data_IF_912106291304
#
_entry.id   IF_912106291304
#
_cell.length_a   1.000
_cell.length_b   1.000
_cell.length_c   1.000
_cell.angle_alpha   90.00
_cell.angle_beta   90.00
_cell.angle_gamma   90.00
#
_symmetry.space_group_name_H-M   'P 1'
#
loop_
_entity.id
_entity.type
_entity.pdbx_description
1 polymer ?
#
# COMPACT_ATOMS: atom_id res chain seq x y z
N UNK A 1 -27.58 -12.52 -16.15
CA UNK A 1 -27.32 -12.90 -15.18
C UNK A 1 -25.68 -13.12 -14.43
N UNK A 2 -25.31 -12.54 -14.29
CA UNK A 2 -23.48 -12.43 -13.63
C UNK A 2 -23.34 -13.80 -12.45
N UNK A 3 -22.41 -14.79 -12.72
CA UNK A 3 -22.22 -15.70 -11.77
C UNK A 3 -20.75 -15.74 -11.61
N UNK A 4 -20.36 -15.25 -9.98
CA UNK A 4 -19.02 -14.96 -10.21
C UNK A 4 -18.40 -16.04 -9.05
N UNK A 5 -17.40 -16.89 -9.10
CA UNK A 5 -16.78 -17.66 -7.73
C UNK A 5 -15.79 -17.51 -7.65
N UNK A 6 -15.84 -16.94 -6.43
CA UNK A 6 -14.19 -16.76 -5.66
C UNK A 6 -13.82 -18.08 -4.93
N UNK A 7 -12.65 -18.47 -5.16
CA UNK A 7 -12.38 -19.61 -4.41
C UNK A 7 -10.66 -19.25 -3.20
N UNK A 8 -10.53 -19.01 -2.32
CA UNK A 8 -9.51 -19.06 -1.65
C UNK A 8 -8.93 -20.05 -0.85
N UNK A 9 -7.84 -20.53 -0.88
CA UNK A 9 -7.35 -21.37 0.15
C UNK A 9 -6.39 -21.40 0.54
N UNK A 10 -6.09 -21.42 2.28
CA UNK A 10 -4.63 -20.70 2.85
C UNK A 10 -4.29 -22.10 3.85
N UNK A 11 -2.88 -21.85 4.24
CA UNK A 11 -2.44 -22.85 5.75
C UNK A 11 -1.79 -21.49 6.36
N UNK A 12 -1.63 -22.00 7.48
CA UNK A 12 -0.83 -21.13 8.09
C UNK A 12 -0.24 -21.73 9.31
N UNK A 13 0.76 -21.40 9.69
CA UNK A 13 1.50 -22.07 10.75
C UNK A 13 1.98 -20.96 11.65
N UNK A 14 2.07 -20.43 13.02
CA UNK A 14 2.43 -19.70 13.86
C UNK A 14 3.44 -20.45 15.11
N UNK A 15 4.54 -19.87 15.15
CA UNK A 15 5.34 -20.62 16.21
C UNK A 15 5.72 -19.61 17.38
N UNK A 16 6.14 -19.32 18.68
CA UNK A 16 6.33 -18.36 19.33
C UNK A 16 6.91 -19.03 20.80
N UNK A 17 8.30 -18.76 20.91
CA UNK A 17 9.37 -19.13 21.95
C UNK A 17 9.88 -17.67 22.92
N UNK A 18 9.94 -17.98 24.48
CA UNK A 18 9.89 -16.92 25.01
C UNK A 18 11.24 -17.63 25.82
N UNK A 19 12.19 -16.89 26.31
CA UNK A 19 12.90 -17.35 27.25
C UNK A 19 13.30 -16.26 28.33
N UNK A 20 13.22 -16.97 29.42
CA UNK A 20 13.15 -16.23 30.98
C UNK A 20 12.27 -14.84 30.73
N UNK A 21 11.14 -14.72 30.14
CA UNK A 21 10.43 -13.77 29.75
C UNK A 21 10.27 -12.55 29.08
N UNK A 22 12.10 -12.70 29.22
CA UNK A 22 12.90 -11.80 28.54
C UNK A 22 13.05 -11.37 26.75
N UNK A 23 13.26 -12.80 26.51
CA UNK A 23 13.51 -12.70 24.81
C UNK A 23 12.59 -13.33 24.55
N UNK A 24 11.56 -12.70 23.73
CA UNK A 24 10.60 -13.24 22.70
C UNK A 24 10.77 -13.20 21.41
N UNK A 25 10.58 -14.61 20.61
CA UNK A 25 11.05 -14.67 19.46
C UNK A 25 9.40 -15.65 18.55
N UNK A 26 9.01 -14.99 17.62
CA UNK A 26 7.63 -15.23 17.03
C UNK A 26 7.68 -15.52 15.88
N UNK A 27 7.49 -16.60 14.95
CA UNK A 27 7.44 -16.66 13.26
C UNK A 27 6.10 -17.11 13.03
N UNK A 28 5.60 -16.27 11.69
CA UNK A 28 4.27 -16.72 11.63
C UNK A 28 4.41 -16.99 9.71
N UNK A 29 4.39 -18.45 8.97
CA UNK A 29 4.24 -18.62 7.58
C UNK A 29 3.00 -18.63 7.12
N UNK A 30 2.63 -18.23 5.84
CA UNK A 30 1.04 -18.27 5.42
C UNK A 30 1.12 -18.60 3.90
N UNK A 31 0.96 -19.70 3.38
CA UNK A 31 0.89 -19.91 2.31
C UNK A 31 -0.68 -19.79 1.53
N UNK A 32 -1.13 -19.01 0.69
CA UNK A 32 -2.20 -19.03 0.13
C UNK A 32 -2.44 -19.34 -1.21
N UNK A 33 -3.40 -19.75 -2.14
CA UNK A 33 -4.11 -19.17 -2.91
C UNK A 33 -5.24 -18.79 -3.71
N UNK A 34 -5.72 -18.17 -4.55
CA UNK A 34 -7.16 -17.58 -5.23
C UNK A 34 -7.04 -17.72 -6.54
N UNK A 35 -8.11 -18.16 -6.97
CA UNK A 35 -8.65 -17.82 -8.38
C UNK A 35 -9.15 -16.82 -9.10
N UNK A 36 -8.35 -15.64 -8.21
CA UNK A 36 -8.71 -14.42 -8.98
C UNK A 36 -7.68 -13.93 -9.42
N UNK A 37 -6.41 -14.72 -9.14
CA UNK A 37 -5.53 -14.10 -9.49
C UNK A 37 -4.72 -15.43 -10.82
N UNK A 38 -3.90 -14.40 -11.59
CA UNK A 38 -3.21 -15.32 -12.96
C UNK A 38 -3.51 -16.91 -13.01
N UNK A 39 -3.39 -17.70 -13.96
CA UNK A 39 -3.34 -19.35 -13.97
C UNK A 39 -2.29 -19.72 -13.64
N UNK A 40 -0.80 -19.15 -13.97
CA UNK A 40 0.71 -19.63 -13.47
C UNK A 40 0.57 -19.93 -11.71
N UNK A 41 0.87 -20.90 -11.70
CA UNK A 41 1.01 -21.13 -10.03
C UNK A 41 2.15 -20.50 -9.33
N UNK A 42 2.87 -20.17 -9.87
CA UNK A 42 3.46 -18.83 -9.19
C UNK A 42 2.84 -17.47 -8.81
N UNK A 43 2.09 -17.10 -9.67
CA UNK A 43 1.30 -15.88 -9.87
C UNK A 43 -0.02 -15.89 -8.68
N UNK A 44 -0.31 -17.58 -8.40
CA UNK A 44 -1.46 -17.86 -7.63
C UNK A 44 -1.52 -18.00 -6.17
N UNK A 45 0.07 -18.49 -6.26
CA UNK A 45 -0.04 -19.03 -4.63
C UNK A 45 1.10 -18.57 -4.23
N UNK A 46 1.26 -17.95 -3.28
CA UNK A 46 2.26 -17.08 -2.59
C UNK A 46 2.23 -17.77 -0.83
N UNK A 47 3.75 -17.67 -0.95
CA UNK A 47 4.12 -17.46 0.75
C UNK A 47 4.42 -16.28 1.40
N UNK A 48 3.88 -16.54 2.63
CA UNK A 48 3.56 -14.89 3.45
C UNK A 48 4.25 -15.05 4.73
N UNK A 49 5.08 -14.62 5.56
CA UNK A 49 5.41 -14.94 6.32
C UNK A 49 6.21 -13.75 7.28
N UNK A 50 6.34 -13.40 8.63
CA UNK A 50 6.60 -12.60 9.85
C UNK A 50 7.66 -13.20 10.82
N UNK A 51 8.91 -12.63 10.69
CA UNK A 51 9.65 -13.06 12.04
C UNK A 51 9.60 -11.53 13.13
N UNK A 52 9.59 -11.99 14.39
CA UNK A 52 9.71 -10.82 15.29
C UNK A 52 9.90 -11.45 16.59
N UNK A 53 11.46 -10.19 16.96
CA UNK A 53 11.56 -10.38 18.23
C UNK A 53 11.33 -9.21 18.91
N UNK A 54 11.00 -9.61 20.87
CA UNK A 54 11.01 -8.43 21.39
C UNK A 54 12.07 -8.84 22.93
N UNK A 55 12.19 -7.91 22.82
CA UNK A 55 13.09 -7.95 23.98
C UNK A 55 12.24 -6.80 25.56
N UNK A 56 12.33 -7.56 26.37
CA UNK A 56 12.04 -6.90 27.63
C UNK A 56 12.89 -6.86 28.48
N UNK A 57 13.82 -5.61 28.54
CA UNK A 57 14.50 -5.25 29.03
C UNK A 57 14.23 -4.90 30.52
N UNK A 58 12.90 -4.68 31.00
CA UNK A 58 12.16 -4.35 32.16
C UNK A 58 12.54 -5.60 33.18
N UNK A 59 12.67 -6.65 32.43
CA UNK A 59 12.88 -8.27 33.46
C UNK A 59 14.52 -8.61 33.74
N UNK A 60 15.34 -7.35 32.91
CA UNK A 60 16.79 -7.50 33.52
C UNK A 60 16.91 -6.86 34.70
N UNK A 61 18.17 -7.86 35.20
CA UNK A 61 18.25 -7.70 36.70
C UNK A 61 19.19 -5.81 36.82
N UNK A 62 19.84 -5.41 35.60
CA UNK A 62 19.75 -4.37 36.29
C UNK A 62 19.12 -3.28 35.88
N UNK A 63 17.85 -3.73 35.53
CA UNK A 63 16.69 -2.74 35.28
C UNK A 63 15.93 -2.29 36.21
N UNK A 64 16.12 -2.64 37.71
CA UNK A 64 16.07 -2.55 39.16
C UNK A 64 16.29 -1.36 39.48
N UNK A 65 17.52 -0.68 38.99
CA UNK A 65 18.48 0.21 39.56
C UNK A 65 17.53 1.67 38.63
N UNK A 66 16.80 1.60 37.74
CA UNK A 66 16.06 2.55 37.00
C UNK A 66 14.68 2.25 37.41
N UNK A 67 14.05 1.01 37.91
CA UNK A 67 12.79 1.43 38.24
C UNK A 67 11.66 2.64 38.88
N UNK A 68 12.69 3.28 39.66
CA UNK A 68 11.96 4.66 40.75
C UNK A 68 11.79 6.12 39.22
N UNK A 69 12.45 6.01 37.65
CA UNK A 69 12.25 6.59 36.72
C UNK A 69 11.39 5.42 35.93
N UNK A 70 11.62 4.17 35.44
CA UNK A 70 11.42 3.81 33.90
C UNK A 70 10.95 2.51 34.83
N UNK A 71 9.25 2.22 34.83
CA UNK A 71 8.21 1.10 34.96
C UNK A 71 8.63 0.10 33.60
N UNK A 72 8.43 0.29 33.12
CA UNK A 72 8.85 -0.76 31.67
C UNK A 72 9.66 0.25 30.83
N UNK A 73 10.52 -1.07 30.07
CA UNK A 73 11.51 -0.91 29.12
C UNK A 73 11.06 -2.17 28.11
N UNK A 74 10.39 -2.08 27.27
CA UNK A 74 10.53 -3.22 25.74
C UNK A 74 10.69 -2.72 24.63
N UNK A 75 11.62 -3.17 23.75
CA UNK A 75 12.17 -3.31 22.25
C UNK A 75 11.20 -4.28 21.62
N UNK A 76 11.10 -4.05 20.00
CA UNK A 76 10.79 -4.55 19.29
C UNK A 76 11.23 -4.93 18.05
N UNK A 77 11.52 -5.68 16.90
CA UNK A 77 11.95 -5.66 15.85
C UNK A 77 11.38 -6.73 15.14
N UNK A 78 10.91 -6.30 13.72
CA UNK A 78 10.01 -7.01 12.76
C UNK A 78 10.34 -7.11 11.46
N UNK A 79 10.18 -8.46 10.60
CA UNK A 79 10.75 -8.26 9.34
C UNK A 79 9.55 -9.42 9.03
N UNK A 80 9.10 -9.03 8.05
CA UNK A 80 8.04 -9.85 7.07
C UNK A 80 8.24 -9.36 5.23
N UNK A 81 7.09 -10.45 5.15
CA UNK A 81 6.81 -10.86 3.22
C UNK A 81 5.08 -10.44 3.60
N UNK A 82 4.76 -9.90 3.54
CA UNK A 82 2.90 -9.56 3.57
C UNK A 82 2.44 -9.51 2.00
N UNK A 83 0.76 -9.66 1.53
CA UNK A 83 0.73 -9.95 -0.08
C UNK A 83 -0.63 -9.79 0.69
N UNK A 84 -1.40 -8.77 -0.62
CA UNK A 84 -2.22 -8.57 -1.03
C UNK A 84 -2.52 -8.92 -2.34
N UNK A 85 -4.35 -9.05 -2.38
CA UNK A 85 -4.93 -9.67 -3.80
C UNK A 85 -5.30 -8.74 -4.79
N UNK A 86 -5.15 -7.14 -4.44
CA UNK A 86 -5.41 -6.13 -4.76
C UNK A 86 -7.17 -5.82 -4.94
N UNK A 87 -7.44 -4.79 -5.46
CA UNK A 87 -8.89 -4.45 -5.58
C UNK A 87 -9.53 -5.43 -5.79
N UNK A 88 -10.63 -5.87 -5.39
CA UNK A 88 -11.79 -6.72 -5.57
C UNK A 88 -12.53 -7.13 -7.08
N UNK A 89 -12.67 -5.91 -7.59
CA UNK A 89 -12.60 -5.60 -9.31
C UNK A 89 -11.66 -6.19 -10.07
N UNK A 90 -10.65 -6.19 -9.49
CA UNK A 90 -9.74 -7.33 -10.44
C UNK A 90 -9.64 -8.30 -10.59
N UNK A 91 -9.99 -9.26 -11.37
CA UNK A 91 -10.35 -10.58 -11.86
C UNK A 91 -9.72 -10.86 -13.55
N UNK A 92 -8.42 -11.40 -13.32
CA UNK A 92 -8.10 -11.20 -14.43
C UNK A 92 -7.66 -12.79 -15.08
N UNK A 93 -8.13 -13.51 -14.29
CA UNK A 93 -7.89 -15.54 -14.90
C UNK A 93 -8.45 -15.87 -15.64
N UNK A 94 -9.41 -15.06 -16.72
CA UNK A 94 -10.23 -15.25 -17.87
C UNK A 94 -10.41 -14.22 -18.95
N UNK A 95 -10.43 -14.16 -19.74
CA UNK A 95 -10.84 -13.33 -20.90
C UNK A 95 -12.29 -13.03 -21.30
N UNK A 96 -13.15 -12.30 -20.91
CA UNK A 96 -14.68 -11.93 -20.88
C UNK A 96 -15.16 -11.67 -22.03
N UNK A 97 -15.87 -12.20 -22.74
CA UNK A 97 -16.21 -11.94 -23.61
C UNK A 97 -17.84 -11.90 -23.52
N UNK A 98 -18.49 -10.73 -24.08
CA UNK A 98 -20.18 -10.05 -23.94
C UNK A 98 -21.04 -10.36 -25.40
N UNK A 99 -21.79 -10.74 -25.55
CA UNK A 99 -23.11 -10.55 -26.69
C UNK A 99 -23.16 -8.74 -26.70
N UNK A 100 -23.14 -8.44 -28.27
CA UNK A 100 -23.70 -7.34 -28.36
C UNK A 100 -24.22 -7.53 -29.68
N UNK A 101 -25.37 -5.67 -30.13
CA UNK A 101 -25.60 -5.92 -31.28
C UNK A 101 -25.61 -4.81 -31.80
N UNK A 102 -24.38 -4.53 -32.61
CA UNK A 102 -24.37 -2.99 -32.86
C UNK A 102 -24.45 -2.82 -34.19
N UNK A 103 -25.18 -2.00 -34.55
CA UNK A 103 -25.76 -1.36 -35.15
C UNK A 103 -25.27 -0.60 -36.93
N UNK A 104 -25.39 -1.27 -37.86
CA UNK A 104 -24.90 -1.20 -39.38
C UNK A 104 -25.38 -0.06 -40.26
N UNK A 105 -24.45 1.29 -39.85
CA UNK A 105 -25.75 2.44 -40.69
C UNK A 105 -25.86 1.54 -42.18
N UNK A 106 -24.91 1.16 -42.84
CA UNK A 106 -24.75 1.19 -44.67
C UNK A 106 -26.13 0.22 -44.64
N UNK A 107 -26.23 -1.09 -43.61
CA UNK A 107 -27.26 -1.75 -44.45
C UNK A 107 -28.86 -1.78 -43.01
N UNK A 108 -29.06 -0.73 -41.83
CA UNK A 108 -29.83 -0.72 -41.59
C UNK A 108 -30.29 -2.08 -40.49
N UNK A 109 -29.28 -2.78 -39.98
CA UNK A 109 -29.65 -3.70 -39.97
C UNK A 109 -28.34 -4.25 -38.41
N UNK A 110 -29.31 -4.64 -37.46
CA UNK A 110 -28.87 -5.22 -35.96
C UNK A 110 -27.86 -6.52 -36.03
N UNK A 111 -26.34 -6.53 -36.25
CA UNK A 111 -26.34 -8.24 -36.38
C UNK A 111 -25.59 -7.97 -34.65
N UNK A 112 -26.07 -9.93 -34.60
CA UNK A 112 -25.13 -10.34 -33.17
C UNK A 112 -24.15 -10.09 -33.16
N UNK A 113 -23.35 -9.93 -32.05
CA UNK A 113 -21.85 -9.81 -32.24
C UNK A 113 -21.43 -10.55 -30.80
N UNK A 114 -19.93 -10.48 -30.69
CA UNK A 114 -19.42 -10.86 -29.72
C UNK A 114 -18.38 -9.61 -29.45
N UNK A 115 -18.09 -9.24 -28.45
CA UNK A 115 -17.02 -8.21 -28.28
C UNK A 115 -16.36 -8.79 -26.78
N UNK A 116 -14.88 -8.21 -26.76
CA UNK A 116 -14.33 -8.78 -25.42
C UNK A 116 -13.98 -7.33 -24.62
N UNK A 117 -14.50 -7.69 -23.57
CA UNK A 117 -14.40 -7.06 -22.94
C UNK A 117 -13.44 -6.78 -21.70
N UNK A 118 -12.59 -8.00 -21.69
CA UNK A 118 -11.07 -8.21 -20.50
C UNK A 118 -10.25 -9.29 -21.09
N UNK A 119 -9.14 -8.82 -21.20
CA UNK A 119 -8.26 -9.88 -21.54
C UNK A 119 -7.35 -10.54 -20.74
N UNK A 120 -6.79 -11.65 -20.68
CA UNK A 120 -6.70 -12.76 -19.67
C UNK A 120 -5.44 -12.02 -19.34
N UNK A 121 -5.01 -12.04 -17.53
CA UNK A 121 -3.53 -11.71 -17.56
C UNK A 121 -3.19 -13.00 -16.77
N UNK A 122 -2.99 -14.26 -17.54
CA UNK A 122 -2.27 -15.37 -16.84
C UNK A 122 -1.03 -15.53 -15.52
N UNK A 123 -0.22 -13.96 -15.79
CA UNK A 123 0.49 -13.74 -14.65
C UNK A 123 0.17 -12.62 -13.88
N UNK A 124 -1.05 -12.11 -13.66
CA UNK A 124 -1.22 -11.21 -12.62
C UNK A 124 -1.46 -12.04 -11.15
N UNK A 125 -0.25 -11.82 -10.53
CA UNK A 125 -0.16 -11.81 -9.21
C UNK A 125 -0.52 -10.91 -7.87
N UNK A 126 -0.25 -11.30 -6.52
CA UNK A 126 -0.24 -10.58 -5.80
C UNK A 126 0.98 -9.25 -5.67
N UNK A 127 -0.10 -8.22 -5.09
CA UNK A 127 0.74 -6.75 -4.43
C UNK A 127 1.56 -7.41 -3.25
N UNK A 128 2.79 -6.95 -3.22
CA UNK A 128 3.94 -7.72 -1.97
C UNK A 128 4.14 -6.51 -1.64
N UNK A 129 4.87 -6.65 0.09
CA UNK A 129 5.09 -5.52 1.09
C UNK A 129 6.19 -6.31 1.39
N UNK A 130 7.43 -6.42 2.01
CA UNK A 130 8.04 -6.38 2.39
C UNK A 130 8.50 -4.92 3.37
N UNK A 131 8.22 -5.25 4.87
CA UNK A 131 8.27 -4.45 6.04
C UNK A 131 9.33 -4.73 6.76
N UNK A 132 10.13 -3.84 7.48
CA UNK A 132 11.18 -4.09 8.47
C UNK A 132 10.56 -2.82 9.55
N UNK A 133 10.27 -2.88 11.24
CA UNK A 133 9.82 -2.27 11.40
C UNK A 133 11.21 -2.67 12.72
N UNK A 134 11.22 -1.64 13.80
CA UNK A 134 11.59 -1.36 15.11
C UNK A 134 10.65 -0.79 15.92
N UNK A 135 10.58 -0.91 17.08
CA UNK A 135 9.95 0.19 18.06
C UNK A 135 10.24 -0.29 19.46
N UNK A 136 9.84 0.46 20.56
CA UNK A 136 10.25 0.45 21.72
C UNK A 136 9.07 1.29 22.47
N UNK A 137 9.11 0.23 23.56
CA UNK A 137 7.57 1.13 24.49
C UNK A 137 8.30 1.54 25.74
N UNK A 138 7.95 2.29 26.39
CA UNK A 138 8.61 2.84 27.52
C UNK A 138 7.65 3.45 28.61
N UNK A 139 7.57 2.97 29.86
CA UNK A 139 6.72 3.22 31.02
C UNK A 139 7.59 4.19 31.70
N UNK A 140 7.11 5.28 32.40
CA UNK A 140 7.37 6.11 33.63
C UNK A 140 6.59 6.25 34.74
N UNK A 141 6.84 6.25 35.84
CA UNK A 141 6.99 7.07 36.92
C UNK A 141 5.59 6.14 37.50
N UNK A 142 5.87 4.64 37.46
CA UNK A 142 4.69 3.29 37.31
C UNK A 142 3.84 3.87 36.74
N UNK A 143 4.19 3.91 35.15
CA UNK A 143 3.03 3.39 34.48
C UNK A 143 2.04 5.36 33.91
N UNK A 144 2.68 5.81 35.39
CA UNK A 144 2.00 7.40 34.32
C UNK A 144 2.37 8.19 33.15
N UNK A 145 3.06 7.73 32.84
CA UNK A 145 3.91 8.43 31.25
C UNK A 145 4.12 6.77 30.66
N UNK A 146 3.37 6.49 29.16
CA UNK A 146 3.39 5.64 28.60
C UNK A 146 3.94 6.05 26.80
N UNK A 147 5.48 5.74 26.61
CA UNK A 147 5.45 6.17 25.39
C UNK A 147 5.84 4.70 24.53
N UNK A 148 5.30 4.97 23.04
CA UNK A 148 5.63 3.77 21.97
C UNK A 148 6.17 4.94 21.45
N UNK A 149 7.14 4.51 20.58
CA UNK A 149 7.90 4.89 18.82
C UNK A 149 8.44 3.66 18.15
N UNK A 150 7.76 3.91 17.10
CA UNK A 150 8.12 2.95 15.54
C UNK A 150 8.70 3.49 15.25
N UNK A 151 9.47 2.79 14.21
CA UNK A 151 9.73 3.74 13.08
C UNK A 151 10.25 1.99 11.73
N UNK A 152 9.91 2.70 10.37
CA UNK A 152 9.20 1.85 9.87
C UNK A 152 9.71 2.16 8.10
N UNK A 153 10.01 0.68 7.47
CA UNK A 153 10.68 0.89 6.17
C UNK A 153 9.94 -0.21 5.28
N UNK A 154 8.86 -0.10 4.43
CA UNK A 154 8.30 -0.60 3.34
C UNK A 154 8.68 -0.42 2.23
N UNK A 155 8.77 -1.82 1.39
CA UNK A 155 9.50 -1.69 0.05
C UNK A 155 8.05 -2.45 -1.07
N UNK A 156 7.18 -1.70 -1.17
CA UNK A 156 5.80 -2.53 -2.18
C UNK A 156 6.52 -2.60 -3.09
N UNK A 157 6.13 -3.75 -4.05
CA UNK A 157 6.56 -4.02 -5.17
C UNK A 157 5.49 -5.10 -5.67
N UNK A 158 5.20 -4.69 -7.32
CA UNK A 158 3.88 -5.81 -7.87
C UNK A 158 2.20 -5.15 -7.61
N UNK A 159 2.40 -3.79 -7.47
CA UNK A 159 1.72 -3.50 -7.87
C UNK A 159 0.40 -3.08 -8.85
N UNK A 160 -0.34 -3.73 -8.55
CA UNK A 160 -1.75 -3.83 -9.42
C UNK A 160 -2.02 -2.50 -10.07
N UNK A 161 -1.97 -2.27 -11.60
CA UNK A 161 -2.57 -1.04 -12.11
C UNK A 161 -2.96 -1.15 -13.47
N UNK A 162 -3.01 -0.29 -14.08
CA UNK A 162 -4.03 -0.37 -15.74
C UNK A 162 -3.00 -0.31 -16.89
N UNK A 163 -2.47 -1.37 -17.70
CA UNK A 163 -1.92 -1.29 -18.88
C UNK A 163 -2.53 -0.77 -19.80
N UNK A 164 -1.83 0.15 -20.58
CA UNK A 164 -2.83 0.58 -21.85
C UNK A 164 -1.90 -0.50 -22.66
N UNK A 165 -3.03 -1.14 -23.65
CA UNK A 165 -2.63 -2.87 -25.06
C UNK A 165 -2.66 -1.94 -26.19
N UNK A 166 -2.08 -2.54 -27.10
CA UNK A 166 -2.43 -2.02 -28.35
C UNK A 166 -3.43 -2.04 -29.23
N UNK A 167 -5.00 -2.22 -28.06
CA UNK A 167 -5.80 -2.13 -28.56
C UNK A 167 -6.17 -3.82 -29.95
N UNK A 168 -5.49 -4.46 -29.92
CA UNK A 168 -5.97 -5.60 -30.61
C UNK A 168 -7.09 -6.44 -29.84
N UNK A 169 -7.97 -6.92 -30.67
CA UNK A 169 -9.42 -7.20 -30.20
C UNK A 169 -10.17 -6.15 -29.19
N UNK A 170 -10.03 -4.83 -29.58
CA UNK A 170 -11.31 -4.04 -28.60
C UNK A 170 -10.78 -3.65 -27.61
N UNK A 171 -9.41 -4.23 -26.88
CA UNK A 171 -9.33 -3.57 -24.96
C UNK A 171 -7.89 -2.74 -25.39
N UNK A 172 -8.59 -1.55 -24.73
CA UNK A 172 -7.78 -0.83 -24.74
C UNK A 172 -6.68 -0.58 -23.59
N UNK A 173 -7.15 -1.66 -22.30
CA UNK A 173 -6.75 -1.76 -21.05
C UNK A 173 -6.76 -2.68 -20.80
N UNK A 174 -5.66 -3.29 -19.64
CA UNK A 174 -6.10 -4.59 -18.94
C UNK A 174 -5.28 -4.08 -17.37
N UNK A 175 -5.19 -4.95 -16.37
CA UNK A 175 -4.70 -4.81 -15.26
C UNK A 175 -3.24 -5.68 -15.66
N UNK A 176 -2.28 -5.22 -14.33
CA UNK A 176 -1.05 -6.19 -14.04
C UNK A 176 -0.40 -5.39 -12.95
N UNK A 177 1.02 -6.45 -13.10
CA UNK A 177 1.54 -5.59 -11.95
C UNK A 177 2.98 -4.87 -12.54
N UNK A 178 2.35 -3.28 -12.26
CA UNK A 178 3.20 -2.25 -12.96
C UNK A 178 3.71 -1.34 -12.17
N UNK A 179 3.93 -1.32 -10.75
CA UNK A 179 3.85 -0.66 -10.40
C UNK A 179 4.99 -1.16 -8.69
N UNK A 180 6.06 0.11 -8.48
CA UNK A 180 6.54 -0.08 -7.38
C UNK A 180 7.06 0.89 -6.55
N UNK A 181 6.40 1.08 -4.97
CA UNK A 181 6.53 2.09 -4.29
C UNK A 181 8.04 1.64 -2.79
N UNK A 182 8.23 2.62 -2.43
CA UNK A 182 9.34 2.55 -0.97
C UNK A 182 8.38 3.49 -0.33
N UNK A 183 8.35 2.90 1.01
CA UNK A 183 7.90 4.06 1.99
C UNK A 183 8.67 3.85 3.69
N UNK A 184 9.02 5.16 4.04
CA UNK A 184 8.89 4.82 5.44
C UNK A 184 8.62 6.02 6.42
N UNK A 185 8.41 5.64 7.40
CA UNK A 185 8.03 6.52 9.00
C UNK A 185 8.62 6.53 10.01
N UNK A 186 7.76 7.42 10.93
CA UNK A 186 8.01 7.68 12.67
C UNK A 186 6.28 7.49 13.34
N UNK A 187 6.65 6.88 14.41
CA UNK A 187 5.12 6.79 14.69
C UNK A 187 5.17 7.14 16.07
N UNK A 188 4.70 7.75 17.03
CA UNK A 188 4.50 8.12 17.95
C UNK A 188 3.46 8.59 19.15
N UNK A 189 3.17 7.41 19.82
CA UNK A 189 2.43 7.83 20.74
C UNK A 189 2.73 7.48 22.22
N UNK A 190 1.86 9.03 22.91
CA UNK A 190 2.10 9.20 23.99
C UNK A 190 1.05 9.00 24.86
N UNK A 191 1.00 8.83 25.96
CA UNK A 191 -0.44 8.76 26.92
C UNK A 191 0.27 9.12 28.61
N UNK A 192 -0.29 9.37 28.91
CA UNK A 192 0.12 10.92 30.19
C UNK A 192 -1.42 10.69 30.86
N UNK A 193 -1.06 9.95 32.41
CA UNK A 193 -2.17 10.46 33.72
C UNK A 193 -1.44 11.19 34.42
N UNK A 194 -2.19 12.67 33.91
CA UNK A 194 -1.60 13.87 34.67
C UNK A 194 -2.25 13.86 35.88
N UNK A 195 -3.37 13.50 36.13
CA UNK A 195 -4.33 13.58 37.81
C UNK A 195 -5.24 12.69 37.84
N UNK A 196 -4.59 11.59 39.09
CA UNK A 196 -5.65 10.72 39.55
C UNK A 196 -5.97 10.83 40.88
N UNK A 197 -7.50 11.19 40.97
CA UNK A 197 -7.64 11.35 42.16
C UNK A 197 -8.95 10.47 42.43
N UNK A 198 -9.46 10.28 43.33
CA UNK A 198 -11.23 9.44 43.93
C UNK A 198 -12.12 9.71 42.74
N UNK A 199 -12.72 10.80 42.74
CA UNK A 199 -13.49 11.44 42.14
C UNK A 199 -13.04 12.36 40.59
N UNK A 200 -11.77 12.47 40.51
CA UNK A 200 -11.59 13.33 38.84
C UNK A 200 -10.06 12.40 38.42
N UNK A 201 -10.07 11.79 37.21
CA UNK A 201 -9.30 11.79 36.30
C UNK A 201 -8.78 12.72 35.45
N UNK A 202 -8.12 13.03 34.72
CA UNK A 202 -7.71 14.22 33.78
C UNK A 202 -6.17 12.81 32.79
N UNK A 203 -6.14 12.14 31.46
CA UNK A 203 -5.42 11.83 30.94
C UNK A 203 -5.43 12.46 29.74
N UNK A 204 -3.92 12.13 28.91
CA UNK A 204 -3.65 13.12 27.76
C UNK A 204 -3.07 11.79 27.02
N UNK A 205 -3.75 11.89 25.41
CA UNK A 205 -3.41 11.19 24.51
C UNK A 205 -3.35 11.69 23.34
N UNK A 206 -1.60 11.87 23.23
CA UNK A 206 -0.82 12.17 21.69
C UNK A 206 -0.50 11.59 20.66
N UNK A 207 -0.69 11.32 19.74
CA UNK A 207 -0.13 10.69 18.53
C UNK A 207 0.28 11.75 17.50
N UNK A 208 1.40 10.96 17.30
CA UNK A 208 2.15 11.85 15.91
C UNK A 208 2.55 10.38 14.87
N UNK A 209 2.35 10.93 13.50
CA UNK A 209 3.10 9.99 12.69
C UNK A 209 3.44 11.21 11.62
N UNK A 210 4.67 10.57 11.12
CA UNK A 210 5.09 11.01 9.78
C UNK A 210 5.03 10.10 8.78
N UNK A 211 4.98 10.22 7.19
CA UNK A 211 5.11 8.80 6.26
C UNK A 211 5.93 9.75 4.77
N UNK A 212 6.83 9.06 4.53
CA UNK A 212 7.34 9.37 3.11
C UNK A 212 7.27 8.38 2.31
N UNK A 213 6.35 8.70 1.17
CA UNK A 213 6.34 7.64 0.20
C UNK A 213 7.13 7.69 -1.37
N UNK A 214 7.47 6.93 -2.01
CA UNK A 214 8.21 7.55 -3.93
C UNK A 214 7.63 6.04 -4.55
N UNK A 215 7.42 6.55 -5.14
CA UNK A 215 7.24 5.66 -6.21
C UNK A 215 8.60 5.55 -7.43
N UNK A 216 8.83 4.15 -7.37
CA UNK A 216 10.04 3.58 -7.29
C UNK A 216 9.95 3.19 -8.72
N UNK A 217 9.39 2.56 -9.37
CA UNK A 217 8.99 1.87 -10.76
C UNK A 217 7.54 2.05 -11.02
N UNK A 218 7.17 2.48 -12.19
CA UNK A 218 6.34 2.40 -13.13
C UNK A 218 6.23 1.87 -14.67
N UNK A 219 5.60 0.79 -14.55
CA UNK A 219 5.17 0.34 -16.79
C UNK A 219 4.12 0.82 -17.03
N UNK A 220 3.25 1.63 -16.78
CA UNK A 220 2.37 2.40 -17.64
C UNK A 220 3.03 4.21 -17.82
N UNK A 221 3.10 3.98 -19.28
CA UNK A 221 2.69 5.17 -19.78
C UNK A 221 1.75 6.19 -19.83
N UNK A 222 1.65 7.71 -19.18
CA UNK A 222 0.92 8.58 -18.82
C UNK A 222 1.14 9.65 -19.97
N UNK A 223 0.49 10.48 -20.74
CA UNK A 223 0.99 11.47 -21.17
C UNK A 223 0.63 13.04 -20.29
N UNK A 224 1.00 14.07 -20.44
CA UNK A 224 1.48 15.10 -20.09
C UNK A 224 -0.03 16.12 -19.03
N UNK A 225 -0.92 15.62 -20.26
CA UNK A 225 -2.12 16.50 -19.91
C UNK A 225 -2.77 15.34 -19.13
N UNK A 226 -2.62 13.92 -18.79
CA UNK A 226 -3.03 13.33 -17.77
C UNK A 226 -2.67 13.39 -16.92
N UNK A 227 -1.39 14.12 -16.33
CA UNK A 227 -1.31 14.45 -15.04
C UNK A 227 -1.65 15.64 -14.86
N UNK A 228 -2.22 16.29 -15.74
CA UNK A 228 -3.18 17.83 -15.70
C UNK A 228 -4.15 18.30 -15.60
N UNK A 229 -4.69 17.16 -16.18
CA UNK A 229 -6.55 16.91 -15.99
C UNK A 229 -7.02 16.09 -15.12
N UNK A 230 -6.07 14.51 -15.11
CA UNK A 230 -6.41 13.38 -14.16
C UNK A 230 -6.38 13.59 -12.56
N UNK A 231 -6.99 13.03 -11.88
CA UNK A 231 -6.90 13.28 -10.38
C UNK A 231 -6.95 11.08 -10.33
N UNK A 232 -5.14 11.77 -9.18
CA UNK A 232 -4.48 10.32 -9.00
C UNK A 232 -3.61 9.48 -9.85
N UNK A 233 -3.21 10.52 -10.87
CA UNK A 233 -1.81 9.12 -11.79
C UNK A 233 -0.10 9.64 -10.98
N UNK A 234 0.33 8.55 -10.62
CA UNK A 234 1.26 8.41 -10.40
C UNK A 234 2.97 8.51 -11.13
N UNK A 235 3.91 9.30 -10.64
CA UNK A 235 4.82 9.14 -11.39
C UNK A 235 6.04 9.14 -10.86
N UNK A 236 7.06 8.08 -11.58
CA UNK A 236 8.08 8.12 -10.65
C UNK A 236 9.03 8.85 -10.68
N UNK A 237 9.65 8.32 -9.35
CA UNK A 237 10.12 9.28 -8.13
C UNK A 237 9.62 10.19 -7.68
N UNK A 238 7.76 10.74 -7.64
CA UNK A 238 6.99 11.14 -7.25
C UNK A 238 6.57 10.75 -5.86
N UNK A 239 6.29 11.55 -5.02
CA UNK A 239 5.36 11.19 -4.05
C UNK A 239 3.75 10.22 -4.75
N UNK A 240 3.56 9.23 -4.09
CA UNK A 240 1.72 8.98 -4.26
C UNK A 240 0.99 9.81 -4.11
N UNK A 241 0.13 10.31 -5.13
CA UNK A 241 -1.02 11.54 -5.29
C UNK A 241 -0.29 12.93 -4.92
N UNK A 242 0.82 12.57 -5.49
CA UNK A 242 1.44 14.22 -5.90
C UNK A 242 0.60 14.68 -6.95
N UNK A 243 0.15 15.67 -6.55
CA UNK A 243 -0.45 16.94 -7.89
C UNK A 243 0.62 17.70 -8.66
N UNK A 244 0.24 17.85 -9.74
CA UNK A 244 0.88 17.92 -10.83
C UNK A 244 -0.02 19.54 -11.47
N UNK A 245 0.72 20.79 -11.72
CA UNK A 245 0.40 21.85 -12.17
C UNK A 245 0.90 22.45 -13.05
N UNK A 246 0.55 23.49 -13.78
CA UNK A 246 1.39 24.15 -14.58
C UNK A 246 1.74 25.45 -13.54
N UNK A 247 2.68 26.38 -13.88
CA UNK A 247 2.96 27.34 -12.77
C UNK A 247 2.09 28.58 -13.18
N UNK A 248 1.11 29.10 -13.21
CA UNK A 248 0.68 29.89 -13.36
C UNK A 248 1.59 31.75 -13.41
N UNK A 249 1.95 32.28 -14.26
CA UNK A 249 2.68 33.75 -14.54
C UNK A 249 2.00 35.20 -14.50
N UNK A 250 0.69 34.58 -14.71
CA UNK A 250 -0.72 35.51 -14.78
C UNK A 250 -1.58 35.19 -16.28
N UNK A 251 -2.01 36.75 -16.98
CA UNK A 251 -2.96 36.97 -17.91
C UNK A 251 -1.27 37.63 -19.00
N UNK A 252 -1.88 37.33 -20.17
CA UNK A 252 -1.15 38.38 -21.44
C UNK A 252 -1.99 39.45 -21.41
N UNK A 253 -1.80 40.16 -22.65
CA UNK A 253 -2.57 41.83 -22.97
C UNK A 253 -3.98 41.46 -23.15
N UNK A 254 -4.01 40.31 -24.15
CA UNK A 254 -5.37 40.19 -24.06
C UNK A 254 -6.15 38.98 -23.28
N UNK A 255 -5.52 38.51 -21.99
CA UNK A 255 -6.67 38.54 -20.93
C UNK A 255 -6.04 36.74 -20.97
N UNK A 256 -5.15 36.23 -21.45
CA UNK A 256 -5.17 34.71 -21.80
C UNK A 256 -4.31 34.28 -20.54
N UNK A 257 -4.50 33.27 -20.15
CA UNK A 257 -3.32 32.73 -18.77
C UNK A 257 -2.33 32.19 -19.99
N UNK A 258 -1.13 32.66 -19.04
CA UNK A 258 0.30 32.52 -18.92
C UNK A 258 1.05 31.62 -18.20
N UNK A 259 1.94 30.83 -18.51
CA UNK A 259 2.26 29.50 -17.28
C UNK A 259 4.00 29.28 -17.87
N UNK A 260 4.66 29.05 -16.81
CA UNK A 260 6.63 28.38 -17.03
C UNK A 260 6.40 27.37 -17.99
N UNK A 261 7.03 27.52 -19.07
CA UNK A 261 7.88 26.10 -19.48
C UNK A 261 8.92 25.75 -18.92
N UNK A 262 9.41 24.42 -19.48
CA UNK A 262 10.67 23.66 -18.88
C UNK A 262 11.79 24.50 -18.92
N UNK A 263 12.11 25.70 -20.00
CA UNK A 263 13.27 26.37 -20.65
C UNK A 263 12.82 27.62 -19.65
N UNK A 264 11.79 27.79 -18.69
CA UNK A 264 12.23 29.00 -17.82
C UNK A 264 10.93 30.49 -18.52
N UNK A 265 10.24 30.36 -19.95
CA UNK A 265 10.18 31.06 -20.41
C UNK A 265 8.73 31.53 -19.77
N UNK A 266 8.18 32.46 -20.27
CA UNK A 266 6.19 32.45 -19.73
C UNK A 266 6.05 32.44 -21.23
N UNK A 267 4.98 31.68 -21.51
CA UNK A 267 3.98 31.13 -22.83
C UNK A 267 2.28 30.99 -22.41
N UNK A 268 1.38 31.14 -23.48
CA UNK A 268 0.25 30.90 -23.59
C UNK A 268 -0.18 29.62 -23.83
N UNK A 269 0.81 28.76 -24.49
CA UNK A 269 0.71 27.70 -25.46
C UNK A 269 1.32 26.47 -24.79
#
# INVERSE_FOLDING_TARGET
LSNTHERNVAFAATASYSYNYRYTINGTFRYEGSNRLGRARSARWLPTWNVAGKWSADQEEWFDALKPALSSMNFRVSYSLTADRGPAWVNNSTALFYPSTPWRPATNIKEPSLYQSSIENSELTYEKKHEFNVGADLGFIDDRILLSFDTYKRNNFDLIGSVVTQGLGGVSNKYGNVASMKSSGVELSLSTRNIVKKDFTWTTNFIFSHMKNTVTKLKTYQTMISYLTGSGYSMEGMPRGAVFSLRFMGLDEMGIPTFLNKDGEITST
#
